data_IF_758050293980
#
_entry.id   IF_758050293980
#
_cell.length_a   1.000
_cell.length_b   1.000
_cell.length_c   1.000
_cell.angle_alpha   90.00
_cell.angle_beta   90.00
_cell.angle_gamma   90.00
#
_symmetry.space_group_name_H-M   'P 1'
#
loop_
_entity.id
_entity.type
_entity.pdbx_description
1 polymer ?
#
# COMPACT_ATOMS: atom_id res chain seq x y z
N UNK A 1 -23.76 -38.96 -17.52
CA UNK A 1 -23.21 -38.85 -19.44
C UNK A 1 -21.87 -37.79 -19.66
N UNK A 2 -21.02 -38.73 -20.12
CA UNK A 2 -19.55 -37.68 -20.02
C UNK A 2 -20.05 -37.10 -20.86
N UNK A 3 -19.39 -35.56 -20.89
CA UNK A 3 -19.40 -34.50 -22.14
C UNK A 3 -18.11 -34.95 -22.78
N UNK A 4 -18.33 -35.14 -24.16
CA UNK A 4 -16.93 -35.43 -24.82
C UNK A 4 -16.31 -33.88 -25.00
N UNK A 5 -15.12 -33.54 -24.80
CA UNK A 5 -14.47 -32.35 -25.23
C UNK A 5 -14.29 -32.73 -27.06
N UNK A 6 -14.95 -31.59 -27.59
CA UNK A 6 -14.28 -31.94 -29.16
C UNK A 6 -13.19 -30.91 -29.43
N UNK A 7 -12.24 -31.49 -29.60
CA UNK A 7 -10.85 -31.36 -30.07
C UNK A 7 -10.56 -30.76 -31.52
N UNK A 8 -10.24 -29.85 -31.47
CA UNK A 8 -10.24 -29.06 -33.33
C UNK A 8 -8.74 -28.80 -33.25
N UNK A 9 -8.35 -29.31 -34.38
CA UNK A 9 -6.79 -29.08 -35.19
C UNK A 9 -6.92 -27.82 -35.96
N UNK A 10 -5.89 -27.31 -35.70
CA UNK A 10 -5.65 -25.41 -36.38
C UNK A 10 -4.11 -25.98 -36.82
N UNK A 11 -3.61 -25.53 -38.11
CA UNK A 11 -2.89 -25.83 -37.97
C UNK A 11 -2.02 -24.16 -38.45
N UNK A 12 -1.10 -23.39 -37.84
CA UNK A 12 -0.59 -21.99 -39.04
C UNK A 12 0.92 -21.63 -39.10
N UNK A 13 0.60 -20.84 -40.16
CA UNK A 13 2.37 -20.35 -40.06
C UNK A 13 2.76 -19.64 -39.49
N UNK A 14 3.92 -19.64 -38.96
CA UNK A 14 4.47 -18.70 -37.81
C UNK A 14 6.18 -18.17 -38.69
N UNK A 15 6.47 -16.87 -38.63
CA UNK A 15 8.20 -16.25 -38.82
C UNK A 15 8.95 -17.24 -38.17
N UNK A 16 10.32 -17.79 -38.94
CA UNK A 16 10.95 -18.60 -38.23
C UNK A 16 11.51 -17.84 -36.83
N UNK A 17 11.75 -16.73 -36.30
CA UNK A 17 11.73 -15.65 -35.52
C UNK A 17 11.15 -15.83 -34.15
N UNK A 18 9.71 -16.31 -34.81
CA UNK A 18 9.15 -16.59 -33.31
C UNK A 18 9.40 -18.28 -32.84
N UNK A 19 9.24 -18.98 -33.82
CA UNK A 19 9.52 -20.39 -33.59
C UNK A 19 11.22 -20.43 -32.60
N UNK A 20 12.15 -19.87 -33.06
CA UNK A 20 13.04 -19.85 -32.20
C UNK A 20 12.94 -19.01 -30.68
N UNK A 21 12.18 -18.05 -30.87
CA UNK A 21 11.38 -17.69 -29.10
C UNK A 21 11.00 -18.92 -28.45
N UNK A 22 9.67 -19.65 -29.31
CA UNK A 22 8.99 -20.42 -28.26
C UNK A 22 9.69 -21.63 -28.25
N UNK A 23 10.57 -21.96 -28.52
CA UNK A 23 11.98 -23.06 -28.82
C UNK A 23 12.82 -22.79 -27.10
N UNK A 24 13.04 -21.27 -27.61
CA UNK A 24 14.12 -20.94 -25.79
C UNK A 24 12.96 -20.71 -25.13
N UNK A 25 11.78 -20.57 -24.86
CA UNK A 25 10.78 -20.73 -23.76
C UNK A 25 10.88 -22.23 -23.45
N UNK A 26 10.49 -22.68 -24.21
CA UNK A 26 10.34 -24.27 -23.92
C UNK A 26 11.88 -24.79 -22.88
N UNK A 27 12.62 -24.78 -23.97
CA UNK A 27 13.93 -25.25 -23.36
C UNK A 27 14.66 -24.19 -21.88
N UNK A 28 13.88 -22.98 -21.46
CA UNK A 28 14.28 -22.80 -20.44
C UNK A 28 13.45 -23.31 -19.03
N UNK A 29 12.35 -24.21 -19.10
CA UNK A 29 11.50 -24.75 -18.72
C UNK A 29 10.32 -24.02 -18.24
N UNK A 30 10.03 -23.21 -19.13
CA UNK A 30 9.13 -22.17 -18.36
C UNK A 30 7.27 -22.57 -19.01
N UNK A 31 7.97 -23.91 -20.22
CA UNK A 31 6.89 -24.41 -20.53
C UNK A 31 7.29 -26.03 -21.13
N UNK A 32 6.25 -27.05 -20.57
CA UNK A 32 6.57 -28.38 -21.25
C UNK A 32 6.56 -28.42 -23.07
N UNK A 33 6.46 -28.22 -23.57
CA UNK A 33 6.18 -27.84 -24.66
C UNK A 33 5.77 -26.79 -25.65
N UNK A 34 5.83 -26.79 -26.94
CA UNK A 34 5.46 -25.84 -28.06
C UNK A 34 4.01 -25.49 -27.98
N UNK A 35 3.12 -26.52 -27.79
CA UNK A 35 1.67 -27.02 -27.74
C UNK A 35 1.09 -26.04 -26.58
N UNK A 36 1.63 -26.76 -25.29
CA UNK A 36 1.42 -25.43 -24.02
C UNK A 36 1.49 -24.40 -24.29
N UNK A 37 3.04 -23.75 -24.76
CA UNK A 37 3.28 -22.62 -24.88
C UNK A 37 2.03 -21.70 -25.65
N UNK A 38 1.43 -22.21 -26.86
CA UNK A 38 0.87 -21.71 -28.15
C UNK A 38 -1.16 -21.72 -27.26
N UNK A 39 -1.12 -22.98 -26.34
CA UNK A 39 -2.43 -22.66 -25.99
C UNK A 39 -2.50 -21.62 -24.80
N UNK A 40 -1.47 -21.58 -23.82
CA UNK A 40 -1.59 -21.02 -22.74
C UNK A 40 -1.34 -19.63 -23.46
N UNK A 41 -0.97 -18.74 -24.74
CA UNK A 41 -0.73 -18.28 -25.15
C UNK A 41 -1.85 -17.24 -25.26
N UNK A 42 -3.02 -18.23 -25.92
CA UNK A 42 -4.19 -18.22 -26.43
C UNK A 42 -5.21 -17.65 -25.55
N UNK A 43 -5.26 -18.35 -24.61
CA UNK A 43 -6.16 -18.34 -23.52
C UNK A 43 -6.00 -17.15 -22.23
N UNK A 44 -4.25 -17.04 -22.21
CA UNK A 44 -4.04 -15.63 -21.90
C UNK A 44 -4.33 -14.41 -22.50
N UNK A 45 -4.40 -14.48 -23.96
CA UNK A 45 -4.86 -13.22 -24.81
C UNK A 45 -6.05 -13.35 -24.82
N UNK A 46 -7.23 -14.55 -24.79
CA UNK A 46 -8.48 -14.56 -25.07
C UNK A 46 -9.22 -14.01 -23.51
N UNK A 47 -8.23 -14.69 -22.37
CA UNK A 47 -8.62 -13.93 -20.93
C UNK A 47 -8.30 -12.59 -20.99
N UNK A 48 -7.30 -11.87 -21.85
CA UNK A 48 -7.24 -10.54 -21.95
C UNK A 48 -7.95 -9.41 -22.71
N UNK A 49 -9.18 -10.20 -23.69
CA UNK A 49 -9.95 -9.72 -24.71
C UNK A 49 -11.35 -9.62 -23.72
N UNK A 50 -11.23 -10.85 -23.12
CA UNK A 50 -13.18 -10.80 -22.28
C UNK A 50 -12.11 -9.97 -21.09
N UNK A 51 -11.58 -9.73 -20.53
CA UNK A 51 -10.99 -8.61 -19.56
C UNK A 51 -11.39 -6.73 -20.02
N UNK A 52 -11.00 -6.49 -21.15
CA UNK A 52 -11.08 -5.74 -22.31
C UNK A 52 -12.80 -5.23 -22.73
N UNK A 53 -14.01 -6.12 -22.12
CA UNK A 53 -15.18 -5.56 -21.75
C UNK A 53 -15.40 -5.01 -20.18
N UNK A 54 -14.94 -5.14 -19.86
CA UNK A 54 -14.64 -4.83 -18.45
C UNK A 54 -13.63 -3.57 -18.01
N UNK A 55 -13.53 -2.76 -18.25
CA UNK A 55 -12.67 -1.43 -17.60
C UNK A 55 -11.15 -1.83 -16.81
N UNK A 56 -9.95 -2.94 -17.79
CA UNK A 56 -9.07 -2.97 -17.29
C UNK A 56 -8.46 -2.88 -15.83
N UNK A 57 -7.94 -3.40 -15.21
CA UNK A 57 -6.96 -3.66 -14.24
C UNK A 57 -5.92 -3.97 -14.58
N UNK A 58 -4.73 -2.85 -13.56
CA UNK A 58 -3.49 -2.46 -13.90
C UNK A 58 -2.45 -3.37 -13.57
N UNK A 59 -1.43 -3.18 -13.97
CA UNK A 59 0.41 -3.82 -14.05
C UNK A 59 0.23 -3.74 -12.55
N UNK A 60 0.25 -2.88 -11.97
CA UNK A 60 0.26 -3.55 -10.05
C UNK A 60 -0.57 -4.66 -9.58
N UNK A 61 -1.68 -4.98 -10.18
CA UNK A 61 -2.40 -6.00 -9.97
C UNK A 61 -1.49 -7.09 -10.74
N UNK A 62 -0.92 -7.13 -11.72
CA UNK A 62 -0.25 -8.75 -12.55
C UNK A 62 1.19 -8.95 -11.93
N UNK A 63 1.76 -7.15 -11.36
CA UNK A 63 3.00 -7.77 -10.83
C UNK A 63 2.73 -8.52 -9.17
N UNK A 64 1.43 -8.29 -8.76
CA UNK A 64 0.94 -8.80 -7.20
C UNK A 64 1.13 -10.71 -7.52
N UNK A 65 0.32 -11.01 -8.31
CA UNK A 65 0.02 -12.01 -9.26
C UNK A 65 1.78 -12.94 -8.80
N UNK A 66 3.07 -12.11 -9.66
CA UNK A 66 3.94 -12.84 -10.22
C UNK A 66 4.71 -13.06 -8.44
N UNK A 67 4.86 -12.16 -7.57
CA UNK A 67 4.96 -12.03 -6.49
C UNK A 67 4.55 -13.18 -5.05
N UNK A 68 3.55 -13.79 -5.75
CA UNK A 68 2.51 -14.53 -4.99
C UNK A 68 3.04 -16.13 -5.55
N UNK A 69 3.56 -16.08 -6.69
CA UNK A 69 3.86 -17.26 -7.65
C UNK A 69 5.74 -17.85 -6.71
N UNK A 70 6.45 -16.76 -6.36
CA UNK A 70 7.82 -16.76 -6.00
C UNK A 70 7.29 -17.47 -4.67
N UNK A 71 6.70 -17.09 -3.82
CA UNK A 71 6.16 -17.26 -1.98
C UNK A 71 5.26 -18.81 -2.28
N UNK A 72 4.86 -19.48 -3.40
CA UNK A 72 4.25 -20.45 -3.32
C UNK A 72 5.58 -22.18 -3.55
N UNK A 73 6.53 -21.42 -4.07
CA UNK A 73 6.96 -22.04 -4.32
C UNK A 73 8.63 -22.71 -3.32
N UNK A 74 8.39 -21.84 -2.30
CA UNK A 74 8.93 -21.66 -0.79
C UNK A 74 8.07 -22.49 -0.13
N UNK A 75 7.00 -22.51 -0.03
CA UNK A 75 6.35 -23.60 0.87
C UNK A 75 6.25 -25.21 0.68
N UNK A 76 6.33 -25.09 -0.83
CA UNK A 76 6.01 -26.57 -0.89
C UNK A 76 7.39 -27.55 -0.38
N UNK A 77 8.46 -27.29 0.37
CA UNK A 77 9.99 -28.13 0.53
C UNK A 77 9.38 -28.47 2.12
N UNK A 78 8.39 -27.87 2.77
CA UNK A 78 8.65 -28.73 4.26
C UNK A 78 6.90 -29.12 4.42
N UNK A 79 6.70 -30.38 3.89
CA UNK A 79 5.38 -31.04 4.55
C UNK A 79 6.02 -32.31 5.02
N UNK A 80 6.33 -33.36 5.69
CA UNK A 80 6.34 -34.41 6.00
C UNK A 80 5.39 -34.84 6.72
N UNK A 81 4.11 -35.85 6.17
CA UNK A 81 3.21 -36.73 6.57
C UNK A 81 3.34 -36.80 8.43
N UNK A 82 2.25 -36.47 9.01
CA UNK A 82 1.66 -37.38 10.01
C UNK A 82 0.00 -37.35 10.08
N UNK A 83 -0.51 -38.08 10.17
CA UNK A 83 -1.44 -38.93 9.71
C UNK A 83 -2.77 -39.14 11.24
N UNK A 84 -4.35 -39.34 10.95
CA UNK A 84 -5.31 -39.79 11.97
C UNK A 84 -5.16 -39.40 13.18
N UNK A 85 -6.10 -39.54 13.54
CA UNK A 85 -7.16 -39.65 13.77
C UNK A 85 -8.60 -39.20 14.60
N UNK A 86 -10.00 -38.71 13.86
CA UNK A 86 -11.42 -38.67 14.75
C UNK A 86 -11.32 -37.88 16.19
N UNK A 87 -12.18 -37.09 15.95
CA UNK A 87 -13.98 -37.41 16.47
C UNK A 87 -14.16 -35.87 16.72
N UNK A 88 -15.58 -36.29 16.35
CA UNK A 88 -17.33 -35.39 16.34
C UNK A 88 -17.24 -34.38 17.54
N UNK A 89 -18.92 -33.01 17.16
CA UNK A 89 -19.12 -32.97 17.68
C UNK A 89 -19.29 -31.30 18.16
N UNK A 90 -20.31 -30.53 17.66
CA UNK A 90 -21.43 -30.01 18.15
C UNK A 90 -20.92 -28.14 18.07
N UNK A 91 -21.78 -27.51 16.90
CA UNK A 91 -21.81 -26.15 16.98
C UNK A 91 -23.05 -25.75 17.73
N UNK A 92 -22.90 -24.30 18.24
CA UNK A 92 -24.32 -23.81 18.78
C UNK A 92 -24.32 -22.81 18.35
N UNK A 93 -25.43 -22.41 17.31
CA UNK A 93 -25.87 -21.22 17.28
C UNK A 93 -26.01 -20.26 18.38
N UNK A 94 -26.15 -19.01 18.15
CA UNK A 94 -27.09 -17.92 19.05
C UNK A 94 -26.46 -16.36 18.70
N UNK A 95 -27.52 -15.97 17.99
CA UNK A 95 -28.20 -14.54 18.12
C UNK A 95 -27.79 -13.30 17.53
N UNK A 96 -27.78 -12.77 16.48
CA UNK A 96 -27.86 -11.51 16.55
C UNK A 96 -29.08 -10.67 16.85
N UNK A 97 -28.62 -9.65 17.58
CA UNK A 97 -29.74 -9.05 18.26
C UNK A 97 -28.30 -7.31 17.87
N UNK A 98 -29.88 -6.52 17.23
CA UNK A 98 -29.63 -5.04 16.24
C UNK A 98 -29.78 -4.35 17.13
N UNK A 99 -28.85 -3.48 18.32
CA UNK A 99 -29.38 -2.30 18.54
C UNK A 99 -28.57 -1.24 17.50
N UNK A 100 -29.16 -0.79 16.47
CA UNK A 100 -29.62 0.13 16.05
C UNK A 100 -29.98 1.78 17.10
N UNK A 101 -28.72 2.30 17.04
CA UNK A 101 -28.37 3.20 18.33
C UNK A 101 -27.94 4.45 16.99
N UNK A 102 -28.65 5.65 17.15
CA UNK A 102 -28.86 6.54 16.12
C UNK A 102 -27.67 7.52 16.59
N UNK A 103 -26.42 7.41 16.33
CA UNK A 103 -25.51 8.37 16.32
C UNK A 103 -25.39 9.25 14.87
N UNK A 104 -24.82 10.61 15.91
CA UNK A 104 -24.91 11.89 15.54
C UNK A 104 -24.08 11.68 13.70
N UNK A 105 -24.02 12.98 13.25
CA UNK A 105 -23.36 12.85 11.81
C UNK A 105 -21.65 12.74 11.70
N UNK A 106 -20.82 12.93 12.92
CA UNK A 106 -19.76 13.26 13.26
C UNK A 106 -18.72 11.80 14.04
N UNK A 107 -19.54 11.01 14.26
CA UNK A 107 -18.67 9.86 14.73
C UNK A 107 -18.09 8.87 13.93
N UNK A 108 -17.05 9.77 13.27
CA UNK A 108 -15.79 8.64 12.92
C UNK A 108 -15.30 7.77 13.98
N UNK A 109 -15.06 6.63 14.09
CA UNK A 109 -14.73 5.62 15.32
C UNK A 109 -13.58 5.83 16.21
N UNK A 110 -12.73 6.87 14.79
CA UNK A 110 -11.12 7.33 14.77
C UNK A 110 -10.71 8.67 14.99
N UNK A 111 -11.81 9.72 15.81
CA UNK A 111 -11.58 10.97 15.68
C UNK A 111 -10.31 10.91 16.91
N UNK A 112 -10.20 11.98 16.67
CA UNK A 112 -8.60 13.26 17.46
C UNK A 112 -9.25 13.14 19.02
N UNK A 113 -7.97 12.10 19.66
CA UNK A 113 -8.00 12.78 20.89
C UNK A 113 -7.21 13.43 21.87
N UNK A 114 -6.55 13.57 23.06
CA UNK A 114 -6.08 14.12 23.82
C UNK A 114 -4.94 12.57 24.02
N UNK A 115 -3.60 13.05 23.41
CA UNK A 115 -2.67 12.02 23.22
C UNK A 115 -1.31 12.74 24.14
N UNK A 116 -1.38 13.25 25.08
CA UNK A 116 0.13 14.24 25.51
C UNK A 116 0.44 13.09 26.48
N UNK A 117 -0.43 12.61 27.00
CA UNK A 117 -0.32 11.61 28.04
C UNK A 117 -0.30 9.88 27.84
N UNK A 118 -0.42 9.63 26.90
CA UNK A 118 0.33 8.40 25.85
C UNK A 118 2.06 8.10 25.97
N UNK A 119 2.25 6.80 26.74
CA UNK A 119 3.41 6.51 26.81
C UNK A 119 4.25 6.11 25.49
N UNK A 120 5.43 6.57 25.05
CA UNK A 120 5.54 6.35 23.72
C UNK A 120 6.86 5.61 23.74
N UNK A 121 7.22 4.44 22.58
CA UNK A 121 8.35 3.73 22.69
C UNK A 121 9.42 4.19 21.82
N UNK A 122 10.97 3.65 22.07
CA UNK A 122 11.87 4.32 21.00
C UNK A 122 11.74 4.32 19.78
N UNK A 123 12.15 4.68 19.04
CA UNK A 123 12.00 4.47 17.32
C UNK A 123 12.70 2.74 16.92
N UNK A 124 12.82 2.20 15.78
CA UNK A 124 13.33 1.48 15.86
C UNK A 124 14.20 1.40 14.95
N UNK A 125 15.48 0.27 15.21
CA UNK A 125 16.35 0.55 14.57
C UNK A 125 16.81 0.54 13.23
N UNK A 126 17.34 1.38 12.10
CA UNK A 126 17.67 1.70 11.02
C UNK A 126 17.99 0.27 9.96
N UNK A 127 18.98 -0.41 10.88
CA UNK A 127 19.28 -1.88 10.33
C UNK A 127 18.45 -2.56 10.22
N UNK A 128 17.06 -2.43 10.89
CA UNK A 128 16.35 -3.61 10.08
C UNK A 128 15.22 -2.66 9.61
N UNK A 129 15.08 -2.02 8.72
CA UNK A 129 14.61 -1.19 7.66
C UNK A 129 15.38 -1.18 6.73
N UNK A 130 14.37 -1.32 5.21
CA UNK A 130 14.73 -1.05 4.10
C UNK A 130 15.86 -0.06 3.67
N UNK A 131 17.09 -0.02 2.93
CA UNK A 131 17.77 1.30 3.12
C UNK A 131 17.59 1.87 1.12
N UNK A 132 17.51 2.74 1.41
CA UNK A 132 16.95 3.80 0.15
C UNK A 132 15.67 4.45 0.64
N UNK A 133 14.77 4.86 -0.65
CA UNK A 133 13.49 5.98 -0.65
C UNK A 133 12.41 4.98 -0.46
N UNK A 134 11.53 5.10 -0.04
CA UNK A 134 10.32 4.33 0.62
C UNK A 134 10.06 3.05 -0.52
N UNK A 135 9.98 2.11 0.08
CA UNK A 135 8.99 1.22 -1.00
C UNK A 135 7.96 1.59 -2.16
N UNK A 136 7.60 0.99 -2.96
CA UNK A 136 7.09 2.07 -4.29
C UNK A 136 5.53 1.66 -3.54
N UNK A 137 5.03 0.60 -3.05
CA UNK A 137 3.81 0.03 -2.25
C UNK A 137 3.21 0.89 -1.44
N UNK A 138 3.93 1.82 -0.57
CA UNK A 138 3.98 2.66 0.49
C UNK A 138 3.74 3.59 -0.26
N UNK A 139 2.41 3.61 -1.05
CA UNK A 139 1.69 5.06 -2.25
C UNK A 139 1.45 6.04 -1.77
N UNK A 140 0.76 5.81 -0.68
CA UNK A 140 0.12 6.67 0.54
C UNK A 140 0.28 7.12 1.84
N UNK A 141 -0.31 8.13 2.24
CA UNK A 141 0.58 8.69 3.47
C UNK A 141 -0.80 8.69 4.42
N UNK A 142 -2.07 8.52 3.96
CA UNK A 142 -3.22 8.53 4.67
C UNK A 142 -3.61 7.30 4.87
N UNK A 143 -3.15 6.19 4.46
CA UNK A 143 -3.18 5.18 5.20
C UNK A 143 -2.21 5.18 6.50
N UNK A 144 -1.29 5.71 6.76
CA UNK A 144 -0.50 5.63 7.87
C UNK A 144 -0.72 6.27 8.95
N UNK A 145 -1.59 7.62 8.76
CA UNK A 145 -2.34 8.37 9.38
C UNK A 145 -3.20 7.41 10.06
N UNK A 146 -4.31 7.05 9.42
CA UNK A 146 -4.98 5.94 9.60
C UNK A 146 -4.48 5.38 11.05
N UNK A 147 -3.92 3.93 10.63
CA UNK A 147 -2.90 3.17 11.31
C UNK A 147 -2.47 4.18 12.70
N UNK A 148 -1.40 5.06 12.27
CA UNK A 148 -0.80 5.77 13.50
C UNK A 148 -2.11 6.22 14.60
N UNK A 149 -3.46 6.91 14.03
CA UNK A 149 -4.22 7.29 14.43
C UNK A 149 -5.27 6.01 15.96
N UNK A 150 -5.19 4.74 15.11
CA UNK A 150 -5.96 3.68 15.60
C UNK A 150 -4.92 3.41 16.63
N UNK A 151 -3.95 3.11 16.62
CA UNK A 151 -2.85 3.00 17.41
C UNK A 151 -3.34 4.08 18.66
N UNK A 152 -3.19 5.12 18.48
CA UNK A 152 -2.80 5.87 19.90
C UNK A 152 -3.97 6.13 20.05
N UNK A 153 -5.32 6.17 19.82
CA UNK A 153 -6.25 5.70 20.14
C UNK A 153 -6.51 4.50 21.15
N UNK A 154 -6.06 3.40 20.62
CA UNK A 154 -6.00 2.37 21.83
C UNK A 154 -5.27 2.23 22.76
N UNK A 155 -4.18 2.92 22.54
CA UNK A 155 -3.40 3.21 23.83
C UNK A 155 -3.68 4.01 24.69
N UNK A 156 -4.37 5.23 24.22
CA UNK A 156 -5.20 6.09 25.19
C UNK A 156 -6.22 4.95 26.27
N UNK A 157 -7.38 4.52 25.31
CA UNK A 157 -8.58 3.22 26.11
C UNK A 157 -8.17 2.84 26.99
N UNK A 158 -6.25 2.48 26.63
CA UNK A 158 -6.13 1.14 27.67
C UNK A 158 -5.54 1.97 29.09
N UNK A 159 -5.19 2.81 28.51
CA UNK A 159 -4.53 3.54 29.85
C UNK A 159 -5.47 4.36 30.77
N UNK A 160 -6.75 4.29 30.49
CA UNK A 160 -8.18 4.83 31.37
C UNK A 160 -8.22 3.39 32.21
N UNK A 161 -8.33 2.67 31.14
CA UNK A 161 -8.81 0.98 31.65
C UNK A 161 -7.65 0.63 32.86
N UNK A 162 -6.67 0.17 32.66
CA UNK A 162 -6.06 -0.18 33.59
C UNK A 162 -4.54 0.70 34.97
N UNK A 163 -4.63 0.19 35.85
CA UNK A 163 -3.48 0.74 37.03
C UNK A 163 -2.31 1.27 36.22
N UNK A 164 -1.40 0.01 35.61
CA UNK A 164 -0.50 0.81 34.58
C UNK A 164 -0.36 0.57 33.23
N UNK A 165 -0.25 2.02 32.59
CA UNK A 165 0.15 1.73 30.97
C UNK A 165 1.02 0.84 30.53
N UNK A 166 0.39 0.53 29.57
CA UNK A 166 1.25 -0.41 28.19
C UNK A 166 1.71 0.50 27.44
N UNK A 167 3.01 0.85 26.92
CA UNK A 167 3.21 1.42 25.95
C UNK A 167 3.48 0.19 24.63
N UNK A 168 2.69 -1.07 24.51
CA UNK A 168 2.94 -2.16 23.64
C UNK A 168 1.67 -2.76 23.65
N UNK A 169 0.48 -2.53 22.47
CA UNK A 169 -0.33 -3.21 21.90
C UNK A 169 0.06 -4.61 20.82
N UNK A 170 -0.52 -6.00 21.61
CA UNK A 170 -0.54 -7.29 20.83
C UNK A 170 -0.85 -6.86 19.36
N UNK A 171 0.23 -7.16 18.34
CA UNK A 171 0.03 -6.61 17.04
C UNK A 171 -0.80 -7.36 15.87
N UNK A 172 -1.05 -8.99 16.25
CA UNK A 172 -2.18 -9.47 15.67
C UNK A 172 -3.82 -8.80 16.30
N UNK A 173 -4.03 -8.40 17.36
CA UNK A 173 -5.12 -8.01 17.94
C UNK A 173 -5.31 -6.70 16.81
N UNK A 174 -4.45 -5.86 16.90
CA UNK A 174 -4.29 -4.64 16.58
C UNK A 174 -3.99 -4.67 14.80
N UNK A 175 -3.53 -5.33 14.15
CA UNK A 175 -3.58 -5.61 13.01
C UNK A 175 -4.76 -5.61 12.32
N UNK A 176 -5.61 -6.93 12.64
CA UNK A 176 -6.99 -7.18 12.28
C UNK A 176 -7.88 -6.30 12.58
N UNK A 177 -8.07 -5.56 13.86
CA UNK A 177 -9.04 -4.33 14.08
C UNK A 177 -9.11 -3.37 13.08
N UNK A 178 -7.54 -2.90 12.93
CA UNK A 178 -7.57 -1.78 11.94
C UNK A 178 -7.55 -1.85 10.56
N UNK A 179 -7.29 -2.92 10.24
CA UNK A 179 -8.25 -3.20 8.79
C UNK A 179 -9.49 -3.21 8.63
N UNK A 180 -10.09 -3.53 9.53
CA UNK A 180 -11.77 -3.53 9.89
C UNK A 180 -12.15 -2.04 9.67
N UNK A 181 -11.57 -1.43 10.78
CA UNK A 181 -11.69 0.35 10.42
C UNK A 181 -11.47 0.65 9.05
N UNK A 182 -10.24 0.55 8.65
CA UNK A 182 -9.27 1.21 7.57
C UNK A 182 -10.73 0.62 6.14
N UNK A 183 -11.17 -0.32 6.30
CA UNK A 183 -12.08 -1.15 4.99
C UNK A 183 -13.51 0.18 5.05
N UNK A 184 -13.93 -0.03 6.30
CA UNK A 184 -15.34 0.79 6.65
C UNK A 184 -14.43 2.03 6.25
N UNK A 185 -14.16 2.96 6.52
CA UNK A 185 -13.36 4.18 6.28
C UNK A 185 -13.33 4.43 4.72
N UNK A 186 -12.61 2.94 4.11
CA UNK A 186 -12.24 3.04 3.08
C UNK A 186 -13.45 3.54 2.00
N UNK A 187 -14.50 2.70 2.26
CA UNK A 187 -15.74 2.31 1.48
C UNK A 187 -16.37 3.65 1.53
N UNK A 188 -16.33 4.65 2.57
CA UNK A 188 -17.21 5.73 3.01
C UNK A 188 -16.55 6.64 1.61
N UNK A 189 -14.98 6.75 2.15
CA UNK A 189 -14.20 7.82 0.86
C UNK A 189 -14.09 7.28 -0.22
N UNK A 190 -14.77 6.06 -0.53
CA UNK A 190 -14.84 5.67 -1.96
C UNK A 190 -15.78 6.02 -2.86
N UNK A 191 -17.23 6.13 -1.88
CA UNK A 191 -18.18 6.76 -2.58
C UNK A 191 -18.47 8.32 -2.72
N UNK A 192 -17.80 8.62 -1.29
CA UNK A 192 -17.38 10.05 -1.94
C UNK A 192 -16.83 10.21 -3.08
N UNK A 193 -15.98 9.73 -3.58
CA UNK A 193 -14.47 9.99 -4.72
C UNK A 193 -15.31 9.34 -5.62
N UNK A 194 -16.54 8.56 -5.79
CA UNK A 194 -17.51 8.23 -7.14
C UNK A 194 -18.03 9.36 -6.88
N UNK A 195 -19.07 9.97 -6.06
CA UNK A 195 -20.14 11.40 -5.93
C UNK A 195 -19.35 12.20 -6.70
N UNK A 196 -17.91 12.67 -6.14
CA UNK A 196 -17.27 13.57 -6.95
C UNK A 196 -16.29 13.51 -8.10
N UNK A 197 -16.53 12.34 -8.70
CA UNK A 197 -16.06 11.72 -10.09
C UNK A 197 -14.57 11.71 -9.97
N UNK A 198 -13.74 11.04 -8.94
CA UNK A 198 -12.55 11.52 -9.14
C UNK A 198 -11.97 10.07 -9.59
N UNK A 199 -10.53 10.39 -10.18
CA UNK A 199 -10.50 9.56 -11.35
C UNK A 199 -9.40 8.66 -10.26
N UNK A 200 -9.04 7.58 -10.78
CA UNK A 200 -8.16 6.46 -10.45
C UNK A 200 -7.05 6.66 -9.54
N UNK A 201 -6.14 8.38 -10.02
CA UNK A 201 -4.90 8.43 -9.26
C UNK A 201 -5.25 9.62 -8.56
N UNK A 202 -6.48 9.91 -8.22
CA UNK A 202 -7.35 11.05 -7.78
C UNK A 202 -7.91 10.92 -5.98
N UNK A 203 -8.28 10.04 -6.38
CA UNK A 203 -9.10 8.78 -5.38
C UNK A 203 -8.46 9.42 -3.89
N UNK A 204 -9.27 9.39 -3.03
CA UNK A 204 -8.73 9.77 -1.52
C UNK A 204 -8.38 8.67 -0.90
N UNK A 205 -9.65 7.30 -1.52
CA UNK A 205 -9.37 6.07 -0.95
C UNK A 205 -8.68 5.05 -1.34
N UNK A 206 -7.31 5.67 -2.17
CA UNK A 206 -6.07 4.77 -2.57
C UNK A 206 -5.30 4.20 -1.44
N UNK A 207 -5.14 3.00 -1.31
CA UNK A 207 -4.61 2.49 -0.11
C UNK A 207 -5.38 1.80 0.78
N UNK A 208 -6.17 2.10 0.79
CA UNK A 208 -7.50 1.22 1.91
C UNK A 208 -7.94 0.71 0.91
N UNK A 209 -8.60 -0.36 2.10
CA UNK A 209 -8.78 -2.22 1.92
C UNK A 209 -10.27 -1.82 0.95
N UNK A 210 -10.61 -1.52 0.00
CA UNK A 210 -11.77 -1.17 -0.74
C UNK A 210 -12.01 -1.73 -1.94
N UNK A 211 -11.39 -3.05 -1.98
CA UNK A 211 -11.56 -4.36 -2.74
C UNK A 211 -12.74 -5.01 -2.79
N UNK A 212 -12.92 -5.73 -3.62
CA UNK A 212 -14.29 -6.57 -3.56
C UNK A 212 -14.06 -7.80 -3.02
N UNK A 213 -12.84 -8.28 -3.40
CA UNK A 213 -12.10 -9.29 -2.39
C UNK A 213 -11.69 -9.00 -1.10
N UNK A 214 -12.35 -9.05 -0.14
CA UNK A 214 -12.56 -8.24 1.28
C UNK A 214 -11.20 -8.73 1.68
N UNK A 215 -10.78 -10.14 1.65
CA UNK A 215 -9.46 -10.48 2.50
C UNK A 215 -8.30 -10.06 2.05
N UNK A 216 -8.55 -10.36 0.33
CA UNK A 216 -6.80 -9.89 0.24
C UNK A 216 -6.90 -8.33 0.07
N UNK A 217 -7.61 -7.88 0.28
CA UNK A 217 -6.98 -6.07 0.27
C UNK A 217 -6.99 -5.96 1.47
N UNK A 218 -7.39 -6.73 2.54
CA UNK A 218 -7.17 -6.25 3.73
C UNK A 218 -6.03 -6.96 4.16
N UNK A 219 -5.22 -7.90 3.83
CA UNK A 219 -3.89 -8.52 3.80
C UNK A 219 -3.20 -7.70 2.80
N UNK A 220 -3.46 -6.70 2.53
CA UNK A 220 -2.44 -6.00 1.30
C UNK A 220 -2.26 -4.77 2.32
N UNK A 221 -3.47 -4.20 2.83
CA UNK A 221 -3.18 -2.92 4.07
C UNK A 221 -2.68 -3.29 4.72
N UNK A 222 -2.67 -4.70 5.66
CA UNK A 222 -1.95 -4.67 7.04
C UNK A 222 -0.71 -4.74 6.40
N UNK A 223 0.03 -5.69 5.40
CA UNK A 223 1.19 -6.03 4.85
C UNK A 223 1.81 -4.31 4.29
N UNK A 224 1.16 -3.49 4.02
CA UNK A 224 1.85 -2.04 3.66
C UNK A 224 1.54 -1.22 4.66
N UNK A 225 0.68 -0.82 5.52
CA UNK A 225 0.30 0.06 5.95
C UNK A 225 -0.37 0.08 7.32
N UNK A 226 -0.21 -1.64 8.04
CA UNK A 226 0.16 -2.14 9.24
C UNK A 226 1.67 -2.01 9.60
N UNK A 227 1.97 -3.02 9.14
CA UNK A 227 3.43 -3.81 9.44
C UNK A 227 3.39 -5.13 9.78
N UNK A 228 4.45 -5.40 9.63
CA UNK A 228 5.00 -7.10 10.87
C UNK A 228 6.51 -6.81 11.23
N UNK A 229 6.68 -7.47 11.94
CA UNK A 229 8.07 -7.84 12.63
C UNK A 229 8.45 -9.30 12.07
N UNK A 230 9.26 -9.37 11.47
CA UNK A 230 10.11 -10.30 10.68
C UNK A 230 10.90 -11.60 11.84
N UNK A 231 11.00 -12.68 11.75
CA UNK A 231 11.63 -13.85 12.97
C UNK A 231 13.22 -13.47 12.56
N UNK A 232 13.45 -11.86 11.31
CA UNK A 232 15.01 -12.31 11.21
C UNK A 232 15.19 -10.71 11.74
N UNK A 233 14.05 -9.94 12.65
CA UNK A 233 14.26 -8.71 13.01
C UNK A 233 14.01 -8.04 12.20
N UNK A 234 13.74 -7.52 10.82
CA UNK A 234 13.39 -6.66 10.13
C UNK A 234 12.02 -6.74 10.71
N UNK A 235 11.43 -4.93 10.13
CA UNK A 235 10.12 -4.42 9.75
C UNK A 235 9.86 -4.18 8.64
N UNK A 236 9.02 -4.80 8.00
CA UNK A 236 7.97 -4.37 7.23
C UNK A 236 6.60 -3.56 7.35
N UNK A 237 6.24 -3.13 6.55
CA UNK A 237 5.38 -1.95 6.37
C UNK A 237 5.75 -0.54 6.57
N UNK A 238 4.97 0.75 5.93
CA UNK A 238 5.04 2.09 5.47
C UNK A 238 5.17 2.78 7.40
N UNK A 239 4.65 2.33 8.27
CA UNK A 239 4.86 3.14 9.68
C UNK A 239 6.37 3.09 10.26
N UNK A 240 6.73 1.71 10.19
CA UNK A 240 7.75 1.29 11.01
C UNK A 240 9.02 1.97 9.82
N UNK A 241 9.34 1.95 8.80
CA UNK A 241 10.06 2.80 7.99
C UNK A 241 9.93 4.17 7.89
N UNK A 242 8.83 5.18 8.48
CA UNK A 242 8.93 6.11 8.56
C UNK A 242 8.67 5.98 10.49
N UNK A 243 9.58 5.69 10.58
CA UNK A 243 10.02 5.41 12.67
C UNK A 243 8.27 6.19 12.89
N UNK A 244 7.28 6.02 12.70
CA UNK A 244 6.09 6.29 13.44
C UNK A 244 6.42 5.54 15.02
N UNK A 245 6.45 4.07 14.39
CA UNK A 245 6.50 3.24 15.49
C UNK A 245 7.16 1.74 15.00
N UNK A 246 7.32 1.51 17.07
CA UNK A 246 8.30 0.72 16.46
C UNK A 246 7.39 -0.96 16.76
N UNK A 247 8.10 -2.29 16.75
CA UNK A 247 7.55 -3.46 16.67
C UNK A 247 8.60 -4.58 17.39
N UNK A 248 7.99 -5.44 17.85
CA UNK A 248 8.73 -6.57 18.39
C UNK A 248 8.35 -7.75 18.29
N UNK A 249 9.20 -8.89 18.04
CA UNK A 249 8.66 -10.68 17.76
C UNK A 249 8.51 -11.00 19.39
N UNK A 250 7.89 -10.35 20.04
CA UNK A 250 7.88 -10.66 21.18
C UNK A 250 6.30 -11.36 21.45
N UNK A 251 5.95 -12.65 21.70
CA UNK A 251 4.88 -13.19 22.03
C UNK A 251 3.68 -12.86 20.74
N UNK A 252 4.41 -13.35 19.57
CA UNK A 252 3.15 -13.29 18.57
C UNK A 252 3.34 -12.13 18.07
N UNK A 253 4.16 -11.12 18.53
CA UNK A 253 4.59 -9.60 18.38
C UNK A 253 3.73 -8.41 18.72
N UNK A 254 4.41 -7.36 19.09
CA UNK A 254 4.02 -5.99 19.67
C UNK A 254 4.15 -4.99 18.62
N UNK A 255 3.20 -3.73 18.65
CA UNK A 255 3.41 -2.48 18.08
C UNK A 255 3.40 -1.46 19.23
N UNK A 256 4.16 -0.80 19.14
CA UNK A 256 4.09 0.88 19.53
C UNK A 256 4.46 1.92 19.01
N UNK A 257 3.86 3.36 19.76
CA UNK A 257 3.93 4.23 18.91
C UNK A 257 5.02 4.47 19.13
N UNK A 258 5.88 5.71 18.50
CA UNK A 258 7.04 6.20 18.52
C UNK A 258 6.27 8.05 19.01
N UNK A 259 7.13 8.88 19.36
CA UNK A 259 7.13 10.12 19.91
C UNK A 259 6.73 10.99 18.29
N UNK A 260 6.82 10.91 17.29
CA UNK A 260 7.02 11.15 16.11
C UNK A 260 5.56 10.91 15.86
N UNK A 261 5.37 9.16 15.59
CA UNK A 261 3.84 8.69 15.96
C UNK A 261 2.84 9.37 16.24
N UNK A 262 3.31 9.84 17.91
CA UNK A 262 2.11 10.55 18.36
C UNK A 262 2.07 11.77 17.72
N UNK A 263 2.95 12.54 18.22
CA UNK A 263 3.04 13.94 17.14
C UNK A 263 2.26 13.96 16.00
N UNK A 264 2.28 12.75 15.29
CA UNK A 264 1.28 12.86 13.34
C UNK A 264 0.06 12.21 14.00
N UNK A 265 -0.24 11.59 14.87
CA UNK A 265 -1.71 11.02 15.43
C UNK A 265 -2.55 12.76 16.16
N UNK A 266 -1.48 13.04 16.59
CA UNK A 266 -2.11 14.43 17.64
C UNK A 266 -3.36 15.37 16.44
N UNK A 267 -2.27 15.41 15.28
CA UNK A 267 -2.56 16.38 13.94
C UNK A 267 -3.97 16.27 13.81
N UNK A 268 -4.33 17.23 13.36
CA UNK A 268 -6.38 17.36 12.64
C UNK A 268 -6.04 16.82 11.08
N UNK A 269 -6.88 15.91 11.18
CA UNK A 269 -6.68 14.87 9.46
C UNK A 269 -8.25 15.28 8.92
N UNK A 270 -8.16 15.99 7.69
CA UNK A 270 -9.24 16.51 7.00
C UNK A 270 -10.77 15.50 6.67
N UNK A 271 -9.95 13.73 6.63
CA UNK A 271 -11.23 12.46 6.10
C UNK A 271 -11.46 11.78 7.84
N UNK A 272 -10.65 12.01 8.45
CA UNK A 272 -11.07 11.67 10.43
C UNK A 272 -11.74 12.56 11.07
N UNK A 273 -11.41 13.94 10.93
CA UNK A 273 -11.94 14.82 11.91
C UNK A 273 -12.75 15.62 11.43
N UNK A 274 -12.66 16.11 10.03
CA UNK A 274 -13.65 17.02 9.32
C UNK A 274 -14.78 16.75 8.30
N UNK A 275 -14.49 14.85 8.55
CA UNK A 275 -15.59 14.18 7.50
C UNK A 275 -15.35 13.86 6.40
N UNK A 276 -16.63 12.59 5.66
CA UNK A 276 -15.81 12.02 4.85
C UNK A 276 -15.83 12.81 3.09
N UNK A 277 -16.60 13.97 3.48
CA UNK A 277 -16.61 15.01 1.92
C UNK A 277 -15.57 16.02 2.15
N UNK A 278 -14.38 16.09 2.88
CA UNK A 278 -13.01 16.85 2.68
C UNK A 278 -12.35 16.35 1.05
N UNK A 279 -12.06 17.96 0.55
CA UNK A 279 -11.76 18.07 -0.44
C UNK A 279 -9.67 17.01 -0.53
N UNK A 280 -9.43 16.80 0.32
CA UNK A 280 -8.14 16.46 0.41
C UNK A 280 -7.82 15.14 1.63
N UNK A 281 -6.90 14.21 1.22
CA UNK A 281 -6.80 12.81 2.53
C UNK A 281 -5.56 13.54 3.91
N UNK A 282 -4.52 14.72 3.68
CA UNK A 282 -3.93 15.25 4.41
C UNK A 282 -4.25 16.67 4.45
N UNK A 283 -4.52 17.03 5.76
CA UNK A 283 -4.11 18.56 6.34
C UNK A 283 -2.82 19.49 5.75
N UNK A 284 -2.33 20.73 5.81
CA UNK A 284 -1.28 21.24 5.68
C UNK A 284 -0.10 21.19 6.74
N UNK A 285 -1.10 20.77 8.35
CA UNK A 285 0.09 20.59 9.19
C UNK A 285 0.25 18.93 8.83
N UNK A 286 -0.53 18.05 8.18
CA UNK A 286 0.37 16.77 8.75
C UNK A 286 1.04 16.41 7.13
N UNK A 287 0.63 17.42 5.86
CA UNK A 287 2.42 17.42 4.92
C UNK A 287 3.37 18.38 5.44
N UNK A 288 3.35 19.19 6.26
CA UNK A 288 4.60 19.92 6.67
C UNK A 288 5.07 18.83 7.91
N UNK A 289 4.18 18.39 8.86
CA UNK A 289 4.96 17.30 9.49
C UNK A 289 5.77 16.54 8.41
N UNK A 290 4.94 15.58 7.56
CA UNK A 290 5.55 14.64 7.29
C UNK A 290 6.99 14.97 6.26
N UNK A 291 6.83 15.70 5.52
CA UNK A 291 8.25 16.52 4.65
C UNK A 291 8.89 16.84 5.82
N UNK A 292 9.39 17.92 6.70
CA UNK A 292 9.79 18.00 7.57
C UNK A 292 10.85 16.49 7.96
N UNK A 293 9.78 15.66 8.86
CA UNK A 293 10.33 14.43 8.94
C UNK A 293 11.08 13.73 8.47
N UNK A 294 10.63 13.55 7.19
CA UNK A 294 11.64 12.46 6.34
C UNK A 294 12.95 13.27 5.78
N UNK A 295 12.74 14.49 5.48
CA UNK A 295 14.01 15.09 5.44
C UNK A 295 15.28 14.66 6.26
N UNK A 296 14.45 14.66 7.71
CA UNK A 296 15.32 14.83 9.42
C UNK A 296 15.71 12.95 8.96
N UNK A 297 14.86 12.21 9.31
CA UNK A 297 14.93 10.86 9.70
C UNK A 297 14.88 9.66 8.29
N UNK A 298 14.53 10.20 7.14
CA UNK A 298 14.49 9.45 5.96
C UNK A 298 14.90 10.27 4.72
N UNK A 299 16.65 10.90 4.62
CA UNK A 299 17.08 11.60 3.41
C UNK A 299 16.93 10.97 2.23
N UNK A 300 16.76 10.08 2.73
CA UNK A 300 17.12 9.12 1.43
C UNK A 300 15.62 8.90 0.49
N UNK A 301 14.38 9.23 1.28
CA UNK A 301 13.41 9.34 0.86
C UNK A 301 12.61 11.07 -0.03
N UNK A 302 13.36 11.48 0.99
CA UNK A 302 13.33 13.24 0.43
C UNK A 302 14.71 13.62 -0.41
N UNK A 303 15.23 13.07 -0.63
CA UNK A 303 16.36 13.23 -1.95
C UNK A 303 15.66 12.65 -3.33
N UNK A 304 14.86 11.38 -2.89
CA UNK A 304 13.91 10.65 -3.77
C UNK A 304 13.05 11.76 -4.72
N UNK A 305 12.30 12.33 -3.36
CA UNK A 305 11.17 13.70 -3.99
C UNK A 305 11.82 14.75 -4.42
N UNK A 306 13.00 15.66 -4.41
CA UNK A 306 13.65 15.84 -4.87
C UNK A 306 14.15 15.64 -6.18
N UNK A 307 14.70 15.20 -6.44
CA UNK A 307 14.74 14.45 -7.94
C UNK A 307 13.85 14.09 -8.74
N UNK A 308 12.61 13.90 -8.03
CA UNK A 308 11.54 13.24 -9.10
C UNK A 308 11.21 15.07 -9.39
N UNK A 309 11.07 15.93 -8.09
CA UNK A 309 10.61 17.43 -8.20
C UNK A 309 11.88 18.20 -9.66
N UNK A 310 12.76 18.19 -8.96
CA UNK A 310 13.85 18.41 -10.18
C UNK A 310 13.79 18.04 -11.94
N UNK A 311 13.63 16.65 -11.78
CA UNK A 311 12.64 16.32 -13.60
C UNK A 311 11.78 16.73 -14.16
N UNK A 312 10.68 16.59 -13.33
CA UNK A 312 9.39 17.63 -13.78
C UNK A 312 9.61 19.17 -13.79
N UNK A 313 10.34 19.47 -13.28
CA UNK A 313 10.96 21.00 -13.89
C UNK A 313 11.62 20.92 -14.81
N UNK A 314 12.86 20.30 -15.57
CA UNK A 314 13.50 20.08 -16.42
C UNK A 314 12.55 19.74 -17.62
N UNK A 315 11.56 19.21 -17.31
CA UNK A 315 10.29 18.89 -18.65
C UNK A 315 10.56 17.20 -18.78
N UNK A 316 10.62 16.49 -17.89
CA UNK A 316 10.87 15.58 -17.45
C UNK A 316 9.13 15.06 -16.91
N UNK A 317 8.34 15.46 -17.85
CA UNK A 317 7.03 15.28 -16.85
C UNK A 317 6.03 14.15 -17.44
N UNK A 318 7.00 12.96 -17.73
CA UNK A 318 6.26 12.05 -18.04
C UNK A 318 6.43 10.54 -17.38
N UNK A 319 5.63 9.89 -17.22
CA UNK A 319 5.52 8.11 -16.65
C UNK A 319 6.91 7.05 -17.06
N UNK A 320 7.40 6.85 -18.20
CA UNK A 320 8.61 7.04 -18.88
C UNK A 320 10.28 7.94 -18.07
N UNK A 321 9.68 8.87 -18.72
CA UNK A 321 10.98 9.44 -18.42
C UNK A 321 11.40 9.89 -16.75
N UNK A 322 10.10 9.87 -16.22
CA UNK A 322 10.52 10.12 -14.86
C UNK A 322 10.75 8.36 -14.30
N UNK A 323 10.72 7.43 -14.93
CA UNK A 323 11.22 5.74 -14.44
C UNK A 323 12.30 6.00 -14.31
N UNK A 324 13.00 6.42 -15.51
CA UNK A 324 14.94 6.79 -16.35
C UNK A 324 15.54 7.45 -15.07
N UNK A 325 14.98 8.64 -14.75
CA UNK A 325 15.31 9.59 -13.64
C UNK A 325 15.84 9.17 -12.45
N UNK A 326 14.08 7.96 -11.74
CA UNK A 326 13.85 7.77 -10.43
C UNK A 326 15.36 5.64 -11.16
N UNK A 327 15.76 5.31 -11.82
CA UNK A 327 16.37 4.67 -11.63
C UNK A 327 17.40 4.92 -11.77
N UNK A 328 18.25 6.11 -11.58
CA UNK A 328 19.56 6.67 -11.30
C UNK A 328 19.84 6.59 -9.99
N UNK A 329 18.71 6.35 -8.87
CA UNK A 329 18.96 6.71 -7.67
C UNK A 329 19.49 5.25 -7.37
N UNK A 330 19.07 4.18 -7.93
CA UNK A 330 20.22 2.96 -7.57
C UNK A 330 20.50 2.27 -8.81
N UNK A 331 21.64 1.93 -9.69
CA UNK A 331 21.93 1.51 -10.63
C UNK A 331 21.35 -0.48 -10.55
N UNK A 332 21.10 -0.58 -9.69
CA UNK A 332 20.97 -1.91 -9.68
C UNK A 332 19.55 -2.26 -9.18
N UNK A 333 18.72 -1.81 -9.96
CA UNK A 333 17.42 -1.42 -9.72
C UNK A 333 17.01 -2.02 -11.26
N UNK A 334 15.86 -3.32 -11.20
CA UNK A 334 15.49 -3.33 -12.62
C UNK A 334 14.31 -2.74 -12.92
N UNK A 335 14.17 -2.32 -14.21
CA UNK A 335 13.31 -1.45 -14.85
C UNK A 335 11.43 -1.60 -13.84
N UNK A 336 11.06 -3.04 -13.45
CA UNK A 336 10.20 -2.66 -12.85
C UNK A 336 9.89 -2.47 -11.44
N UNK A 337 11.12 -2.02 -10.64
CA UNK A 337 12.05 -1.78 -9.20
C UNK A 337 11.15 -0.18 -9.52
N UNK A 338 12.54 0.29 -10.52
CA UNK A 338 12.17 1.81 -10.83
C UNK A 338 10.74 2.12 -11.00
N UNK A 339 10.34 1.28 -11.82
CA UNK A 339 8.57 1.84 -12.25
C UNK A 339 7.97 1.68 -10.80
N UNK A 340 7.98 0.94 -9.70
CA UNK A 340 7.57 0.51 -8.94
C UNK A 340 7.42 1.90 -8.00
N UNK A 341 9.17 2.37 -7.59
CA UNK A 341 9.50 3.20 -6.56
C UNK A 341 8.99 5.10 -7.18
N UNK A 342 8.82 4.68 -8.82
CA UNK A 342 8.28 5.70 -9.40
C UNK A 342 7.52 6.35 -8.83
N UNK A 343 5.92 4.86 -9.08
CA UNK A 343 4.85 5.08 -8.91
C UNK A 343 4.36 5.50 -7.27
N UNK A 344 5.32 5.02 -6.22
CA UNK A 344 4.93 5.45 -5.31
C UNK A 344 5.38 6.88 -4.67
N UNK A 345 6.45 7.31 -5.00
CA UNK A 345 7.34 8.65 -5.02
C UNK A 345 6.26 9.88 -5.92
N UNK A 346 5.61 9.38 -6.98
CA UNK A 346 4.46 10.37 -7.65
C UNK A 346 3.15 10.77 -7.01
N UNK A 347 3.00 8.87 -6.55
CA UNK A 347 1.47 9.02 -5.43
C UNK A 347 1.84 10.10 -4.31
N UNK A 348 2.87 9.34 -3.37
CA UNK A 348 3.13 10.37 -2.16
C UNK A 348 3.16 12.06 -2.45
N UNK A 349 3.92 12.43 -3.32
CA UNK A 349 4.05 13.70 -3.92
C UNK A 349 2.88 14.39 -4.22
N UNK A 350 1.66 13.75 -4.58
CA UNK A 350 0.38 13.88 -4.94
C UNK A 350 -0.12 14.44 -4.18
N UNK A 351 -0.32 13.23 -2.79
CA UNK A 351 -1.11 13.59 -1.51
C UNK A 351 -0.53 14.80 -0.67
N UNK A 352 1.10 14.85 -0.68
CA UNK A 352 1.62 16.36 -0.09
C UNK A 352 1.30 17.52 -0.86
N UNK A 353 0.51 17.02 -2.01
CA UNK A 353 0.13 18.50 -3.02
C UNK A 353 1.47 19.13 -3.71
N UNK A 354 2.59 18.01 -3.42
CA UNK A 354 3.85 18.57 -4.51
C UNK A 354 3.79 19.02 -5.60
N UNK A 355 3.02 17.67 -6.43
CA UNK A 355 2.99 17.50 -7.82
C UNK A 355 1.82 17.16 -8.25
N UNK A 356 0.86 17.79 -8.98
CA UNK A 356 -0.11 17.56 -9.88
C UNK A 356 0.03 16.48 -10.97
N UNK A 357 -1.11 16.07 -11.33
CA UNK A 357 -1.42 15.17 -12.79
C UNK A 357 -2.52 16.00 -13.86
N UNK A 358 -1.87 15.87 -15.22
CA UNK A 358 -2.82 16.51 -16.03
C UNK A 358 -2.83 15.40 -17.01
N UNK A 359 -4.02 15.36 -17.97
CA UNK A 359 -4.14 14.66 -18.63
C UNK A 359 -3.86 14.64 -20.14
N UNK A 360 -2.80 14.24 -20.93
CA UNK A 360 -2.33 14.44 -22.52
C UNK A 360 -2.40 13.61 -23.12
N UNK A 361 -3.06 14.32 -24.27
CA UNK A 361 -3.83 13.34 -25.29
C UNK A 361 -4.79 11.92 -24.59
N UNK A 362 -5.30 11.09 -25.37
CA UNK A 362 -6.45 10.56 -24.81
C UNK A 362 -5.79 9.53 -23.50
N UNK A 363 -4.81 8.80 -23.40
CA UNK A 363 -4.21 8.01 -22.18
C UNK A 363 -3.03 8.39 -21.86
N UNK A 364 -2.15 9.51 -22.08
CA UNK A 364 -1.26 10.33 -21.04
C UNK A 364 -1.62 11.02 -19.94
N UNK A 365 -0.47 10.62 -18.74
CA UNK A 365 -0.52 11.30 -17.97
C UNK A 365 0.52 12.45 -17.81
N UNK A 366 0.73 13.78 -17.53
CA UNK A 366 1.73 14.84 -17.13
C UNK A 366 1.93 14.33 -16.00
N UNK A 367 2.98 15.29 -15.24
CA UNK A 367 3.19 15.81 -13.92
C UNK A 367 3.42 16.99 -14.25
N UNK A 368 3.25 17.76 -13.01
CA UNK A 368 3.55 19.13 -13.02
C UNK A 368 3.94 19.41 -11.66
N UNK A 369 4.52 20.46 -11.32
CA UNK A 369 4.92 20.86 -10.12
C UNK A 369 3.65 21.88 -9.50
N UNK A 370 3.20 21.99 -8.64
CA UNK A 370 2.48 22.46 -7.59
C UNK A 370 2.97 24.14 -7.00
N UNK A 371 2.61 24.85 -6.16
CA UNK A 371 3.13 26.25 -6.29
C UNK A 371 4.17 25.72 -4.77
N UNK A 372 3.52 24.56 -3.88
CA UNK A 372 4.48 24.17 -2.78
C UNK A 372 5.43 22.86 -2.97
N UNK A 373 5.34 22.19 -4.29
CA UNK A 373 6.34 21.90 -5.10
C UNK A 373 7.54 22.84 -5.67
N UNK A 374 7.33 23.42 -6.13
CA UNK A 374 8.00 24.65 -6.48
C UNK A 374 9.19 25.40 -5.46
N UNK A 375 8.34 25.17 -3.90
CA UNK A 375 8.64 25.89 -2.99
C UNK A 375 9.51 24.93 -2.27
N UNK A 376 9.29 23.55 -2.68
CA UNK A 376 9.96 22.39 -2.04
C UNK A 376 11.03 22.02 -2.55
N UNK A 377 11.10 22.76 -3.91
CA UNK A 377 12.41 21.78 -4.60
C UNK A 377 13.41 23.26 -4.60
N UNK A 378 13.04 24.52 -4.47
CA UNK A 378 13.91 25.88 -4.60
C UNK A 378 13.89 26.47 -3.33
N UNK A 379 13.53 26.06 -1.96
CA UNK A 379 13.44 26.11 -1.01
C UNK A 379 13.71 25.31 0.21
N UNK A 380 14.83 24.25 0.39
CA UNK A 380 15.58 22.80 0.54
C UNK A 380 15.43 23.68 2.42
N UNK A 381 14.78 25.11 2.64
CA UNK A 381 14.42 25.14 3.92
C UNK A 381 13.25 26.07 4.70
N UNK A 382 12.03 26.37 2.93
CA UNK A 382 11.16 27.05 3.66
C UNK A 382 9.88 26.66 4.38
N UNK A 383 9.71 25.41 4.19
CA UNK A 383 8.82 24.73 4.63
C UNK A 383 8.94 24.66 6.01
N UNK A 384 9.84 25.29 6.84
CA UNK A 384 10.01 25.47 7.99
C UNK A 384 9.76 26.86 8.79
N UNK A 385 9.53 27.55 7.85
CA UNK A 385 9.51 29.26 8.51
C UNK A 385 8.40 29.45 8.19
N UNK A 386 7.15 30.12 8.81
CA UNK A 386 6.16 30.51 9.43
C UNK A 386 5.31 30.22 10.91
N UNK A 387 5.91 30.89 11.51
CA UNK A 387 5.76 30.73 13.23
C UNK A 387 4.21 31.11 13.34
#
# INVERSE_FOLDING_TARGET
>A
MGTRESKVKVVIEVPDSLVEQIRLAVESGEYDDAREFVTTAVENQLESEEASQQEAQTLEEAIATVAEDQSREIAVENNIEDSSDNDSGQKPQVDAQKEERESNPTDTPIGRRQYDEIETVSQPNTAQLDEGPLWGQYNRLFPVKLVVRCLANELERIKDERAESSQWINLPQFDNHTADIARTVGKKVASHDERQGRKRGEKLAAGLPTGEDAEKSMDRFQTHFVGRAEHGGNLTGAPPHLLLVNMQQEDGGTIGLTEAGREFASLENPLLDGGFDASNSLSRAERRFYVSHVRDVRPEEHEAMEKVAQAIEEGDDRPTSLTERVAYLNPNWSNSQAKTIRSGLTSRMYELGLVDRRRVGQRGTAYELTAEGDAFLNKGAAFATDN
#
